data_IF_979758466733
#
_entry.id   IF_979758466733
#
_cell.length_a   1.000
_cell.length_b   1.000
_cell.length_c   1.000
_cell.angle_alpha   90.00
_cell.angle_beta   90.00
_cell.angle_gamma   90.00
#
_symmetry.space_group_name_H-M   'P 1'
#
loop_
_entity.id
_entity.type
_entity.pdbx_description
1 polymer ?
#
# COMPACT_ATOMS: atom_id res chain seq x y z
N UNK A 1 18.30 -35.02 -44.90
CA UNK A 1 19.33 -35.37 -43.71
C UNK A 1 19.90 -34.56 -43.39
N UNK A 2 19.98 -32.96 -44.34
CA UNK A 2 21.16 -31.79 -43.62
C UNK A 2 20.58 -31.04 -42.56
N UNK A 3 18.92 -31.14 -42.88
CA UNK A 3 17.85 -30.18 -42.29
C UNK A 3 17.61 -30.54 -40.89
N UNK A 4 17.30 -32.23 -40.84
CA UNK A 4 17.03 -32.88 -39.17
C UNK A 4 18.46 -32.32 -38.24
N UNK A 5 19.19 -32.50 -38.90
CA UNK A 5 20.76 -32.53 -38.07
C UNK A 5 20.98 -31.03 -37.60
N UNK A 6 20.74 -29.78 -38.41
CA UNK A 6 20.96 -28.57 -38.25
C UNK A 6 20.20 -28.11 -36.90
N UNK A 7 18.83 -28.87 -37.33
CA UNK A 7 17.32 -28.52 -35.97
C UNK A 7 18.21 -28.83 -34.43
N UNK A 8 18.43 -30.46 -34.94
CA UNK A 8 18.92 -30.81 -33.39
C UNK A 8 20.27 -30.61 -32.96
N UNK A 9 20.98 -29.75 -33.59
CA UNK A 9 22.16 -29.05 -33.31
C UNK A 9 21.80 -27.36 -32.70
N UNK A 10 20.72 -27.17 -33.07
CA UNK A 10 20.24 -25.44 -32.66
C UNK A 10 19.45 -26.22 -31.40
N UNK A 11 18.69 -27.24 -31.23
CA UNK A 11 17.44 -27.18 -29.86
C UNK A 11 18.52 -27.71 -28.71
N UNK A 12 19.77 -27.97 -29.01
CA UNK A 12 20.67 -28.95 -27.90
C UNK A 12 21.26 -27.61 -27.52
N UNK A 13 21.69 -26.47 -28.97
CA UNK A 13 22.08 -24.93 -28.76
C UNK A 13 21.47 -24.56 -27.33
N UNK A 14 20.30 -24.29 -27.64
CA UNK A 14 19.09 -23.82 -26.36
C UNK A 14 18.99 -24.39 -25.40
N UNK A 15 18.95 -25.77 -25.20
CA UNK A 15 19.03 -26.40 -24.03
C UNK A 15 20.32 -25.88 -23.13
N UNK A 16 21.41 -26.21 -23.69
CA UNK A 16 22.67 -25.43 -22.93
C UNK A 16 22.86 -24.37 -22.44
N UNK A 17 22.08 -23.44 -23.25
CA UNK A 17 22.02 -21.94 -22.88
C UNK A 17 20.90 -22.13 -21.43
N UNK A 18 19.95 -22.89 -21.49
CA UNK A 18 18.82 -22.61 -20.39
C UNK A 18 19.55 -23.29 -19.31
N UNK A 19 20.44 -24.75 -19.13
CA UNK A 19 21.03 -24.48 -18.20
C UNK A 19 21.70 -23.87 -17.91
N UNK A 20 22.57 -23.32 -18.61
CA UNK A 20 24.07 -22.17 -17.86
C UNK A 20 22.51 -20.67 -17.31
N UNK A 21 21.83 -20.79 -17.47
CA UNK A 21 21.12 -19.63 -16.82
C UNK A 21 21.39 -19.51 -14.86
N UNK A 22 21.65 -17.92 -14.54
CA UNK A 22 21.49 -18.41 -13.08
C UNK A 22 19.95 -18.38 -12.32
N UNK A 23 20.19 -18.73 -11.37
CA UNK A 23 19.23 -19.64 -10.36
C UNK A 23 18.00 -18.22 -10.26
N UNK A 24 18.81 -17.25 -10.42
CA UNK A 24 18.29 -16.10 -9.81
C UNK A 24 17.48 -15.30 -11.64
N UNK A 25 17.76 -15.53 -12.46
CA UNK A 25 16.76 -16.09 -13.93
C UNK A 25 15.94 -16.58 -13.83
N UNK A 26 15.95 -18.39 -13.47
CA UNK A 26 15.28 -19.39 -13.27
C UNK A 26 15.55 -20.33 -12.28
N UNK A 27 14.47 -20.69 -11.55
CA UNK A 27 14.56 -21.87 -10.53
C UNK A 27 14.18 -23.00 -11.68
N UNK A 28 14.86 -24.06 -10.52
CA UNK A 28 15.39 -25.51 -11.67
C UNK A 28 13.98 -26.09 -12.13
N UNK A 29 12.54 -25.66 -11.73
CA UNK A 29 11.35 -26.24 -12.30
C UNK A 29 11.06 -24.90 -13.31
N UNK A 30 10.97 -23.81 -13.26
CA UNK A 30 11.19 -23.50 -14.47
C UNK A 30 12.62 -24.01 -15.85
N UNK A 31 13.10 -24.43 -15.33
CA UNK A 31 14.66 -25.06 -16.43
C UNK A 31 13.70 -26.03 -17.18
N UNK A 32 13.56 -26.44 -16.03
CA UNK A 32 12.51 -27.91 -16.93
C UNK A 32 11.65 -28.01 -17.49
N UNK A 33 10.56 -26.87 -16.93
CA UNK A 33 9.91 -26.15 -18.11
C UNK A 33 9.98 -25.84 -19.42
N UNK A 34 10.87 -25.28 -19.37
CA UNK A 34 11.26 -24.09 -20.90
C UNK A 34 12.14 -25.23 -21.52
N UNK A 35 12.62 -26.52 -20.54
CA UNK A 35 13.39 -27.46 -21.89
C UNK A 35 12.14 -28.58 -22.21
N UNK A 36 11.08 -28.51 -21.81
CA UNK A 36 10.35 -29.67 -22.23
C UNK A 36 9.68 -29.14 -23.59
N UNK A 37 9.11 -27.26 -22.67
CA UNK A 37 8.39 -26.52 -23.98
C UNK A 37 9.29 -26.59 -25.30
N UNK A 38 10.77 -26.71 -25.51
CA UNK A 38 11.66 -26.64 -26.59
C UNK A 38 11.58 -27.61 -27.33
N UNK A 39 11.97 -29.12 -26.36
CA UNK A 39 11.89 -30.33 -26.88
C UNK A 39 10.10 -30.81 -27.99
N UNK A 40 9.14 -30.27 -27.27
CA UNK A 40 7.93 -30.23 -27.80
C UNK A 40 7.31 -29.51 -28.87
N UNK A 41 7.83 -28.29 -28.83
CA UNK A 41 8.17 -27.36 -30.29
C UNK A 41 8.73 -27.58 -31.24
N UNK A 42 10.25 -28.51 -31.28
CA UNK A 42 11.22 -29.12 -31.95
C UNK A 42 10.49 -29.92 -32.69
N UNK A 43 9.66 -30.92 -31.86
CA UNK A 43 8.76 -32.53 -32.79
C UNK A 43 7.95 -32.16 -33.37
N UNK A 44 6.72 -30.70 -32.70
CA UNK A 44 5.36 -30.42 -33.54
C UNK A 44 5.81 -29.81 -34.50
N UNK A 45 6.49 -28.67 -34.34
CA UNK A 45 6.59 -27.20 -34.90
C UNK A 45 7.83 -27.02 -35.18
N UNK A 46 8.99 -27.70 -35.57
CA UNK A 46 10.77 -27.35 -35.61
C UNK A 46 11.06 -25.73 -36.20
N UNK A 47 9.95 -25.33 -37.41
CA UNK A 47 10.24 -23.82 -37.30
C UNK A 47 9.87 -22.82 -36.68
N UNK A 48 9.42 -23.45 -35.63
CA UNK A 48 8.83 -22.34 -34.76
C UNK A 48 10.31 -22.24 -32.95
N UNK A 49 10.99 -23.20 -33.18
CA UNK A 49 12.12 -23.59 -32.17
C UNK A 49 12.74 -22.68 -31.97
N UNK A 50 13.08 -21.10 -32.77
CA UNK A 50 13.81 -19.68 -32.51
C UNK A 50 12.31 -19.09 -31.71
N UNK A 51 11.44 -19.16 -32.33
CA UNK A 51 10.66 -18.07 -31.97
C UNK A 51 10.11 -18.55 -30.39
N UNK A 52 9.68 -19.78 -29.97
CA UNK A 52 9.65 -20.18 -28.69
C UNK A 52 10.74 -20.17 -27.68
N UNK A 53 11.97 -20.61 -28.40
CA UNK A 53 13.18 -20.20 -27.50
C UNK A 53 13.41 -18.52 -26.89
N UNK A 54 13.38 -17.36 -28.22
CA UNK A 54 13.23 -16.09 -27.46
C UNK A 54 12.07 -15.85 -26.92
N UNK A 55 10.82 -16.32 -27.01
CA UNK A 55 9.81 -15.86 -26.51
C UNK A 55 10.23 -16.32 -24.93
N UNK A 56 10.51 -17.82 -24.94
CA UNK A 56 10.51 -18.36 -22.91
C UNK A 56 11.62 -17.38 -22.28
N UNK A 57 12.81 -16.99 -23.06
CA UNK A 57 13.64 -16.09 -22.23
C UNK A 57 13.61 -14.95 -22.51
N UNK A 58 12.86 -13.98 -23.73
CA UNK A 58 12.60 -12.70 -23.32
C UNK A 58 11.37 -12.30 -21.99
N UNK A 59 10.87 -12.93 -21.45
CA UNK A 59 10.69 -12.65 -20.25
C UNK A 59 11.36 -11.91 -19.04
N UNK A 60 12.81 -12.38 -19.21
CA UNK A 60 13.68 -11.45 -18.25
C UNK A 60 12.70 -10.16 -18.11
N UNK A 61 11.95 -9.55 -18.18
CA UNK A 61 12.19 -8.24 -16.66
C UNK A 61 12.83 -8.76 -16.03
N UNK A 62 14.14 -7.99 -15.75
CA UNK A 62 15.50 -7.62 -15.05
C UNK A 62 14.50 -7.14 -13.56
N UNK A 63 14.05 -7.94 -12.87
CA UNK A 63 13.00 -8.01 -11.97
C UNK A 63 12.28 -8.40 -10.97
N UNK A 64 11.69 -8.17 -9.67
CA UNK A 64 11.31 -8.78 -8.49
C UNK A 64 9.62 -9.21 -9.36
N UNK A 65 9.81 -10.72 -9.79
CA UNK A 65 8.48 -10.95 -10.68
C UNK A 65 7.65 -11.67 -9.67
N UNK A 66 6.42 -11.26 -8.97
CA UNK A 66 5.22 -12.06 -8.20
C UNK A 66 4.21 -13.08 -9.18
N UNK A 67 5.08 -14.03 -9.10
CA UNK A 67 4.02 -15.19 -10.35
C UNK A 67 2.46 -15.24 -8.62
N UNK A 68 1.44 -15.37 -9.41
CA UNK A 68 0.13 -15.31 -9.16
C UNK A 68 -0.04 -16.33 -7.81
N UNK A 69 -0.22 -16.23 -6.83
CA UNK A 69 -0.21 -17.75 -6.09
C UNK A 69 -1.51 -18.39 -6.11
N UNK A 70 -1.09 -20.04 -6.05
CA UNK A 70 -2.68 -20.72 -6.39
C UNK A 70 -3.45 -20.06 -5.68
N UNK A 71 -4.86 -19.77 -6.52
CA UNK A 71 -5.95 -19.23 -5.36
C UNK A 71 -6.28 -20.24 -4.17
N UNK A 72 -6.45 -19.08 -3.26
CA UNK A 72 -6.87 -19.61 -2.05
C UNK A 72 -8.08 -20.14 -1.77
N UNK A 73 -8.28 -21.13 -1.29
CA UNK A 73 -9.49 -22.02 -1.00
C UNK A 73 -10.27 -20.76 -0.25
N UNK A 74 -11.36 -21.02 -0.89
CA UNK A 74 -12.47 -19.90 -0.58
C UNK A 74 -12.80 -18.69 -1.21
N UNK A 75 -12.68 -18.63 -2.17
CA UNK A 75 -12.83 -17.54 -3.53
C UNK A 75 -14.19 -17.36 -3.19
N UNK A 76 -14.46 -18.25 -3.50
CA UNK A 76 -16.58 -18.61 -3.53
C UNK A 76 -17.80 -18.70 -2.55
N UNK A 77 -16.57 -18.25 -1.34
CA UNK A 77 -17.47 -17.88 -0.17
C UNK A 77 -18.37 -16.29 -0.66
N UNK A 78 -19.57 -16.43 -0.05
CA UNK A 78 -20.35 -15.22 -0.06
C UNK A 78 -20.22 -14.89 1.22
N UNK A 79 -19.53 -13.19 1.25
CA UNK A 79 -19.71 -12.84 2.79
C UNK A 79 -20.37 -11.79 2.84
N UNK A 80 -21.00 -12.11 4.15
CA UNK A 80 -22.32 -11.18 4.31
C UNK A 80 -21.98 -10.15 5.92
N UNK A 81 -22.21 -9.13 5.66
CA UNK A 81 -21.67 -7.96 6.79
C UNK A 81 -23.06 -7.95 7.23
N UNK A 82 -23.38 -8.33 8.42
CA UNK A 82 -24.13 -8.00 9.63
C UNK A 82 -24.03 -6.73 10.33
N UNK A 83 -25.19 -5.81 11.07
CA UNK A 83 -25.20 -4.55 11.44
C UNK A 83 -25.03 -5.11 13.03
N UNK A 84 -24.05 -5.08 14.12
CA UNK A 84 -24.22 -5.38 15.75
C UNK A 84 -24.80 -3.89 16.12
N UNK A 85 -26.12 -4.20 16.07
CA UNK A 85 -27.11 -3.30 16.94
C UNK A 85 -26.65 -2.82 17.91
N UNK A 86 -26.27 -3.78 18.44
CA UNK A 86 -25.60 -3.28 20.55
C UNK A 86 -24.40 -2.02 20.46
N UNK A 87 -23.57 -2.21 19.55
CA UNK A 87 -22.44 -1.67 19.55
C UNK A 87 -22.80 -0.30 18.63
N UNK A 88 -23.77 -0.39 17.82
CA UNK A 88 -23.74 0.76 15.97
C UNK A 88 -24.54 1.84 17.50
N UNK A 89 -23.93 2.76 17.81
CA UNK A 89 -24.51 4.37 18.24
C UNK A 89 -24.08 5.28 17.31
N UNK A 90 -25.15 6.24 17.51
CA UNK A 90 -25.21 7.67 16.91
C UNK A 90 -25.16 8.89 17.77
N UNK A 91 -24.10 9.44 17.73
CA UNK A 91 -23.72 10.95 18.89
C UNK A 91 -24.41 11.95 18.14
N UNK A 92 -24.48 12.51 16.81
CA UNK A 92 -25.41 13.35 16.24
C UNK A 92 -25.75 13.01 14.66
N UNK A 93 -27.36 13.58 14.57
CA UNK A 93 -28.10 13.31 13.27
C UNK A 93 -27.49 13.97 12.31
N UNK A 94 -26.81 15.04 12.35
CA UNK A 94 -25.82 16.30 11.27
C UNK A 94 -24.92 15.51 10.97
N UNK A 95 -24.25 14.85 11.63
CA UNK A 95 -22.58 14.50 11.50
C UNK A 95 -22.91 13.42 9.92
N UNK A 96 -21.26 13.15 9.83
CA UNK A 96 -21.62 11.81 8.70
C UNK A 96 -21.21 10.69 9.54
N UNK A 97 -22.07 9.76 9.07
CA UNK A 97 -21.52 8.40 10.00
C UNK A 97 -20.28 7.60 9.52
N UNK A 98 -19.52 7.20 10.21
CA UNK A 98 -18.55 6.36 10.01
C UNK A 98 -19.15 4.82 10.55
N UNK A 99 -18.16 3.93 9.75
CA UNK A 99 -18.57 2.09 10.03
C UNK A 99 -17.27 1.82 10.39
N UNK A 100 -17.48 1.13 11.34
CA UNK A 100 -16.43 -0.06 11.96
C UNK A 100 -16.97 -1.80 11.43
N UNK A 101 -15.90 -2.06 10.40
CA UNK A 101 -16.35 -3.51 10.43
C UNK A 101 -15.40 -4.88 11.17
N UNK A 102 -15.95 -5.49 11.91
CA UNK A 102 -15.29 -6.52 13.01
C UNK A 102 -15.13 -7.50 12.16
N UNK A 103 -13.88 -8.23 11.35
CA UNK A 103 -13.50 -9.21 11.08
C UNK A 103 -12.30 -9.43 10.12
N UNK A 104 -12.23 -10.25 9.67
CA UNK A 104 -11.01 -10.76 8.63
C UNK A 104 -10.74 -9.66 7.59
N UNK A 105 -9.78 -8.70 7.21
CA UNK A 105 -10.12 -7.63 6.24
C UNK A 105 -10.15 -7.86 5.01
N UNK A 106 -9.48 -8.78 4.26
CA UNK A 106 -9.56 -9.59 2.94
C UNK A 106 -10.79 -9.85 2.92
N UNK A 107 -11.63 -10.61 3.73
CA UNK A 107 -13.48 -10.84 3.53
C UNK A 107 -13.76 -9.52 3.58
N UNK A 108 -13.70 -8.33 4.65
CA UNK A 108 -14.54 -7.38 4.51
C UNK A 108 -14.09 -6.35 3.22
N UNK A 109 -13.15 -6.12 2.57
CA UNK A 109 -12.38 -5.61 1.16
C UNK A 109 -13.34 -6.01 0.25
N UNK A 110 -13.29 -7.64 0.14
CA UNK A 110 -13.98 -7.93 -0.74
C UNK A 110 -16.00 -8.07 -0.83
N UNK A 111 -16.65 -7.88 0.76
CA UNK A 111 -17.59 -7.67 1.15
C UNK A 111 -17.92 -5.70 0.71
N UNK A 112 -17.00 -5.09 0.81
CA UNK A 112 -16.98 -4.07 0.52
C UNK A 112 -16.65 -3.73 -1.14
N UNK A 113 -16.16 -4.27 -1.89
CA UNK A 113 -16.27 -4.27 -3.32
C UNK A 113 -17.57 -4.35 -3.61
N UNK A 114 -18.00 -5.76 -3.49
CA UNK A 114 -19.39 -6.23 -4.05
C UNK A 114 -20.20 -4.90 -3.51
N UNK A 115 -20.47 -4.16 -2.38
CA UNK A 115 -21.11 -3.41 -1.97
C UNK A 115 -21.41 -2.16 -2.81
N UNK A 116 -20.32 -1.79 -3.01
CA UNK A 116 -19.95 -0.34 -3.97
C UNK A 116 -20.61 -0.85 -5.30
N UNK A 117 -19.97 -1.97 -5.81
CA UNK A 117 -20.85 -2.89 -7.36
C UNK A 117 -21.79 -2.94 -7.14
N UNK A 118 -23.18 -3.16 -6.32
CA UNK A 118 -24.38 -3.85 -6.66
C UNK A 118 -25.37 -2.21 -5.89
N UNK A 119 -24.86 -1.26 -4.99
CA UNK A 119 -25.22 -0.06 -5.01
C UNK A 119 -25.17 1.03 -6.46
N UNK A 120 -23.77 0.88 -6.74
CA UNK A 120 -23.37 1.62 -8.07
C UNK A 120 -23.33 0.90 -9.19
N UNK A 121 -24.78 1.20 -10.05
CA UNK A 121 -24.59 0.65 -11.56
C UNK A 121 -24.17 2.18 -12.26
N UNK A 122 -23.81 3.56 -11.23
CA UNK A 122 -23.36 4.80 -11.92
C UNK A 122 -22.22 4.79 -11.43
N UNK A 123 -21.07 4.50 -12.03
CA UNK A 123 -19.56 4.61 -12.40
C UNK A 123 -19.11 5.77 -11.66
N UNK A 124 -18.50 5.05 -10.35
CA UNK A 124 -17.37 5.35 -9.64
C UNK A 124 -17.17 5.11 -8.17
N UNK A 125 -15.88 4.03 -8.09
CA UNK A 125 -15.28 3.95 -6.85
C UNK A 125 -15.44 5.11 -5.46
N UNK A 126 -15.50 4.64 -4.60
CA UNK A 126 -16.06 5.70 -3.24
C UNK A 126 -14.50 6.60 -2.85
N UNK A 127 -13.47 5.70 -2.57
CA UNK A 127 -12.75 5.98 -1.29
C UNK A 127 -11.47 7.22 -2.08
N UNK A 128 -11.41 8.32 -1.20
CA UNK A 128 -10.61 9.29 -1.55
C UNK A 128 -8.83 8.96 -1.21
N UNK A 129 -9.12 8.51 0.01
CA UNK A 129 -7.74 7.95 0.54
C UNK A 129 -7.79 6.56 1.22
N UNK A 130 -7.20 5.86 0.77
CA UNK A 130 -6.58 4.66 1.92
C UNK A 130 -5.80 4.89 2.57
N UNK A 131 -5.39 4.88 3.84
CA UNK A 131 -4.46 4.46 4.67
C UNK A 131 -4.09 3.20 5.58
N UNK A 132 -3.03 2.37 4.98
CA UNK A 132 -2.93 1.13 5.88
C UNK A 132 -1.51 0.93 7.02
N UNK A 133 -1.61 0.50 7.69
CA UNK A 133 -0.10 0.07 8.68
C UNK A 133 0.11 -1.39 8.98
N UNK A 134 0.30 -2.25 7.61
CA UNK A 134 0.86 -3.62 7.84
C UNK A 134 1.23 -4.09 8.95
N UNK A 135 1.34 -5.55 9.40
CA UNK A 135 2.34 -6.36 10.15
C UNK A 135 3.72 -6.25 9.64
N UNK A 136 4.90 -5.81 10.46
CA UNK A 136 5.97 -5.39 9.78
C UNK A 136 6.85 -6.60 9.55
N UNK A 137 6.74 -7.51 9.95
CA UNK A 137 7.49 -9.00 9.54
C UNK A 137 8.96 -8.88 10.43
N UNK A 138 8.90 -8.39 11.53
CA UNK A 138 9.93 -8.05 12.65
C UNK A 138 11.08 -9.16 12.81
N UNK A 139 12.10 -9.52 13.11
CA UNK A 139 12.87 -10.34 14.05
C UNK A 139 12.31 -10.93 15.61
N UNK A 140 12.24 -9.74 15.52
CA UNK A 140 11.40 -9.56 17.31
C UNK A 140 10.44 -10.56 17.97
N UNK A 141 9.54 -10.61 16.60
CA UNK A 141 8.26 -11.40 16.49
C UNK A 141 8.34 -12.85 15.85
N UNK A 142 9.63 -13.16 15.34
CA UNK A 142 9.75 -14.29 15.64
C UNK A 142 10.70 -15.49 17.01
N UNK A 143 11.04 -14.82 17.53
CA UNK A 143 11.20 -15.73 19.51
C UNK A 143 9.86 -15.39 20.17
N UNK A 144 9.35 -14.58 20.07
CA UNK A 144 8.29 -14.39 20.83
C UNK A 144 6.57 -15.36 20.25
N UNK A 145 6.31 -16.21 20.91
CA UNK A 145 5.25 -17.38 20.48
C UNK A 145 3.87 -16.74 20.70
N UNK A 146 3.64 -16.29 19.62
CA UNK A 146 2.11 -16.21 19.18
C UNK A 146 1.69 -16.98 18.34
N UNK A 147 1.72 -17.78 19.35
CA UNK A 147 1.14 -19.71 18.98
C UNK A 147 -0.24 -19.75 19.76
N UNK A 148 -1.66 -19.43 19.06
CA UNK A 148 -3.20 -19.93 19.17
C UNK A 148 -3.30 -19.76 20.54
N UNK A 149 -3.74 -18.42 20.95
CA UNK A 149 -4.21 -18.56 22.51
C UNK A 149 -5.34 -17.15 22.57
N UNK A 150 -6.22 -17.72 21.19
CA UNK A 150 -7.64 -16.28 20.89
C UNK A 150 -8.30 -16.36 23.00
N UNK A 151 -8.80 -17.32 23.01
CA UNK A 151 -9.43 -18.24 24.66
C UNK A 151 -9.28 -17.60 25.74
N UNK A 152 -7.63 -17.46 25.67
CA UNK A 152 -7.33 -16.91 27.06
C UNK A 152 -6.71 -15.63 27.70
N UNK A 153 -6.47 -14.94 26.27
CA UNK A 153 -6.34 -13.43 26.42
C UNK A 153 -6.77 -12.00 26.48
N UNK A 154 -8.00 -12.35 25.79
CA UNK A 154 -9.15 -11.36 25.37
C UNK A 154 -8.72 -10.45 25.10
N UNK A 155 -7.51 -10.46 24.17
CA UNK A 155 -6.52 -8.96 23.49
C UNK A 155 -6.72 -9.85 21.81
N UNK A 156 -6.78 -9.00 20.81
CA UNK A 156 -6.83 -8.89 19.48
C UNK A 156 -4.78 -9.26 19.15
N UNK A 157 -4.79 -10.28 19.01
CA UNK A 157 -3.56 -11.03 18.28
C UNK A 157 -3.04 -11.23 17.15
N UNK A 158 -2.26 -10.41 16.99
CA UNK A 158 -2.39 -10.50 15.45
C UNK A 158 -1.17 -11.23 15.27
N UNK A 159 -1.40 -12.07 14.01
CA UNK A 159 -0.53 -13.16 13.28
C UNK A 159 0.72 -12.25 13.04
N UNK A 160 1.62 -12.01 13.50
CA UNK A 160 3.15 -11.34 12.66
C UNK A 160 4.43 -12.37 12.63
N UNK A 161 3.84 -13.30 11.93
CA UNK A 161 4.36 -14.85 11.39
C UNK A 161 4.11 -15.21 9.90
N UNK A 162 5.30 -14.23 9.36
CA UNK A 162 4.90 -15.04 7.88
C UNK A 162 6.14 -14.79 7.34
N UNK A 163 6.46 -16.16 6.54
CA UNK A 163 7.53 -16.71 5.45
C UNK A 163 7.48 -14.85 4.53
N UNK A 164 8.50 -14.43 4.19
CA UNK A 164 8.17 -13.50 3.18
C UNK A 164 6.86 -13.57 2.11
N UNK A 165 7.32 -14.41 1.71
CA UNK A 165 5.99 -14.89 0.61
C UNK A 165 5.05 -14.99 1.07
N UNK A 166 4.59 -15.87 1.95
CA UNK A 166 3.44 -15.64 3.05
C UNK A 166 2.91 -13.92 3.19
N UNK A 167 3.74 -13.50 3.72
CA UNK A 167 3.57 -11.89 3.57
C UNK A 167 3.09 -11.70 2.20
N UNK A 168 3.81 -11.55 1.44
CA UNK A 168 3.47 -10.32 0.02
C UNK A 168 2.65 -11.28 -0.41
N UNK A 169 2.07 -12.49 -0.54
CA UNK A 169 0.76 -13.32 -1.06
C UNK A 169 0.03 -12.56 -0.33
N UNK A 170 -0.09 -12.17 1.28
CA UNK A 170 -1.35 -11.51 1.92
C UNK A 170 -1.31 -9.95 1.62
N UNK A 171 -0.71 -9.02 1.63
CA UNK A 171 -0.44 -7.77 1.01
C UNK A 171 -0.73 -8.07 -0.05
N UNK A 172 -0.77 -8.86 -1.54
CA UNK A 172 -0.88 -8.67 -2.70
C UNK A 172 -2.84 -8.77 -2.99
N UNK A 173 -3.19 -9.97 -2.06
CA UNK A 173 -4.78 -10.18 -2.68
C UNK A 173 -5.51 -8.74 -2.09
N UNK A 174 -5.12 -7.81 -0.70
CA UNK A 174 -5.51 -7.01 -0.53
C UNK A 174 -5.32 -5.88 -1.05
N UNK A 175 -3.99 -5.81 -1.43
CA UNK A 175 -3.74 -4.30 -2.28
C UNK A 175 -4.47 -4.27 -3.56
N UNK A 176 -4.80 -5.49 -3.97
CA UNK A 176 -5.99 -5.41 -5.24
C UNK A 176 -7.07 -5.13 -5.32
N UNK A 177 -7.63 -5.74 -4.12
CA UNK A 177 -9.10 -5.25 -3.77
C UNK A 177 -8.68 -4.07 -2.72
N UNK A 178 -7.82 -3.10 -2.48
CA UNK A 178 -7.76 -1.86 -2.48
C UNK A 178 -7.88 -0.73 -3.27
N UNK A 179 -7.28 -1.11 -4.31
CA UNK A 179 -6.94 -0.27 -5.65
C UNK A 179 -8.19 -0.71 -6.29
N UNK A 180 -9.08 -1.67 -5.97
CA UNK A 180 -10.54 -1.79 -6.83
C UNK A 180 -11.26 -0.47 -6.09
N UNK A 181 -11.58 -0.60 -4.68
CA UNK A 181 -12.13 0.47 -4.00
C UNK A 181 -11.79 2.33 -4.12
N UNK A 182 -10.45 2.08 -5.16
CA UNK A 182 -9.97 3.59 -5.29
C UNK A 182 -10.82 4.58 -5.76
N UNK A 183 -11.15 5.33 -5.73
CA UNK A 183 -11.39 6.71 -6.77
C UNK A 183 -10.49 6.53 -7.91
N UNK A 184 -10.42 6.94 -8.74
CA UNK A 184 -9.58 7.14 -9.79
C UNK A 184 -8.35 8.30 -9.31
N UNK A 185 -9.16 9.08 -8.91
CA UNK A 185 -8.06 10.43 -8.54
C UNK A 185 -7.46 10.03 -7.02
N UNK A 186 -8.38 9.08 -6.23
CA UNK A 186 -8.10 8.29 -5.32
C UNK A 186 -6.16 8.18 -4.59
N UNK A 187 -5.60 8.14 -3.50
CA UNK A 187 -4.31 7.70 -3.36
C UNK A 187 -4.69 6.58 -2.23
N UNK A 188 -3.73 5.88 -1.79
CA UNK A 188 -3.04 5.04 -0.77
C UNK A 188 -1.89 5.37 -0.22
N UNK A 189 -1.81 5.27 0.98
CA UNK A 189 -0.30 5.48 1.85
C UNK A 189 -0.43 3.73 2.60
N UNK A 190 0.94 3.58 2.46
CA UNK A 190 1.35 2.21 3.55
C UNK A 190 2.53 2.02 4.08
N UNK A 191 2.11 2.64 5.36
CA UNK A 191 3.46 2.31 6.32
C UNK A 191 3.97 0.70 6.32
N UNK A 192 5.27 1.09 6.36
CA UNK A 192 6.52 -0.50 6.75
C UNK A 192 8.07 0.07 7.30
N UNK A 193 8.65 -1.02 7.72
CA UNK A 193 9.68 -0.39 8.14
C UNK A 193 10.47 -0.88 6.98
N UNK A 194 12.02 -1.05 7.16
CA UNK A 194 13.02 -1.19 6.27
C UNK A 194 13.19 -2.96 5.97
N UNK A 195 12.39 -4.00 6.68
CA UNK A 195 12.28 -4.69 6.19
C UNK A 195 11.65 -6.00 5.30
N UNK A 196 10.38 -5.09 4.93
CA UNK A 196 9.78 -5.20 3.92
C UNK A 196 9.73 -4.46 2.82
N UNK A 197 9.91 -2.96 2.86
CA UNK A 197 9.64 -2.32 2.22
C UNK A 197 10.13 -2.23 1.06
N UNK A 198 11.19 -2.80 0.49
CA UNK A 198 11.50 -2.77 -0.92
C UNK A 198 10.83 -3.88 -1.79
N UNK A 199 10.20 -5.09 -1.13
CA UNK A 199 9.13 -6.09 -1.74
C UNK A 199 8.28 -5.13 -1.77
N UNK A 200 7.76 -4.68 -1.00
CA UNK A 200 6.38 -3.76 -1.10
C UNK A 200 5.94 -3.07 -1.78
N UNK A 201 7.31 -1.83 -2.31
CA UNK A 201 7.37 -1.20 -3.39
C UNK A 201 7.40 -2.13 -4.55
N UNK A 202 8.09 -2.83 -4.85
CA UNK A 202 7.76 -3.76 -6.61
C UNK A 202 6.30 -4.08 -6.55
N UNK A 203 6.19 -4.45 -5.31
CA UNK A 203 4.38 -5.51 -5.49
C UNK A 203 3.29 -4.51 -5.59
N UNK A 204 3.49 -3.02 -5.42
CA UNK A 204 2.55 -1.93 -5.21
C UNK A 204 2.63 -1.60 -7.28
N UNK A 205 3.73 -1.24 -7.10
CA UNK A 205 4.23 -0.92 -8.76
C UNK A 205 3.74 -2.38 -9.43
N UNK A 206 3.80 -3.62 -9.39
CA UNK A 206 2.98 -4.62 -10.82
C UNK A 206 1.40 -4.51 -10.21
N UNK A 207 0.88 -4.14 -9.15
CA UNK A 207 -0.97 -3.72 -8.51
C UNK A 207 -1.04 -2.59 -9.06
N UNK A 208 -0.49 -1.64 -9.04
CA UNK A 208 -0.77 -0.35 -9.23
C UNK A 208 -0.04 0.71 -10.38
N UNK A 209 0.86 0.18 -10.83
CA UNK A 209 1.49 0.54 -12.09
C UNK A 209 3.16 1.57 -11.39
N UNK A 210 3.99 1.28 -11.97
CA UNK A 210 5.41 2.30 -12.13
C UNK A 210 5.09 3.80 -11.97
N UNK A 211 4.13 3.91 -12.99
CA UNK A 211 3.45 5.47 -13.15
C UNK A 211 2.55 6.00 -12.39
N UNK A 212 2.35 5.44 -11.62
CA UNK A 212 1.46 5.48 -10.46
C UNK A 212 1.47 5.69 -9.19
N UNK A 213 3.25 5.57 -8.90
CA UNK A 213 4.06 6.04 -7.71
C UNK A 213 4.14 7.35 -7.55
N UNK A 214 3.70 7.95 -6.23
CA UNK A 214 3.69 8.97 -6.33
C UNK A 214 5.15 9.61 -5.16
N UNK A 215 5.32 9.25 -4.58
CA UNK A 215 6.30 8.80 -3.55
C UNK A 215 7.10 8.23 -1.86
N UNK A 216 7.84 8.39 -1.57
CA UNK A 216 7.67 7.65 -0.12
C UNK A 216 8.35 8.23 1.38
N UNK A 217 7.54 8.74 1.90
CA UNK A 217 7.98 9.90 2.87
C UNK A 217 8.53 8.49 3.60
N UNK A 218 9.36 9.69 4.69
CA UNK A 218 10.68 8.73 5.51
C UNK A 218 10.11 9.07 6.76
N UNK A 219 9.60 8.40 7.54
CA UNK A 219 9.32 8.86 9.31
C UNK A 219 10.78 8.31 9.88
N UNK A 220 11.30 9.38 10.36
CA UNK A 220 12.06 9.68 11.34
C UNK A 220 11.71 8.93 13.08
N UNK A 221 12.17 7.56 13.35
CA UNK A 221 11.67 7.17 14.37
C UNK A 221 12.67 8.10 15.71
N UNK A 222 11.50 7.86 16.50
CA UNK A 222 12.74 8.85 18.30
C UNK A 222 14.11 8.46 18.17
N UNK A 223 14.85 9.24 18.38
CA UNK A 223 16.53 9.02 18.97
C UNK A 223 15.88 8.26 20.59
N UNK A 224 15.93 6.56 20.77
CA UNK A 224 15.81 6.26 22.05
C UNK A 224 17.73 5.58 21.80
N UNK A 225 18.75 7.02 22.95
CA UNK A 225 19.64 6.66 22.79
C UNK A 225 19.71 5.58 24.32
N UNK A 226 19.94 4.39 23.51
CA UNK A 226 19.98 3.14 24.19
C UNK A 226 21.71 3.06 24.74
N UNK A 227 21.84 3.21 25.87
CA UNK A 227 23.31 2.65 26.18
C UNK A 227 23.38 1.80 26.12
N UNK A 228 22.15 0.53 26.18
CA UNK A 228 22.66 -0.61 26.07
C UNK A 228 22.72 -1.45 24.27
N UNK A 229 22.83 -0.67 23.73
CA UNK A 229 23.00 -1.23 22.74
C UNK A 229 24.51 -1.85 22.32
N UNK A 230 24.75 -3.62 22.76
CA UNK A 230 25.34 -4.56 22.77
C UNK A 230 26.16 -4.15 21.71
N UNK A 231 27.19 -3.48 20.89
CA UNK A 231 28.40 -3.70 19.74
C UNK A 231 27.56 -3.17 18.60
N UNK A 232 25.98 -3.00 18.38
CA UNK A 232 25.79 -2.42 16.98
C UNK A 232 26.08 -1.06 16.89
N UNK A 233 27.13 -0.66 15.48
CA UNK A 233 27.54 0.75 15.21
C UNK A 233 26.34 1.66 14.39
N UNK A 234 25.49 1.01 14.11
CA UNK A 234 24.42 1.68 13.26
C UNK A 234 22.73 1.55 13.41
N UNK A 235 22.24 2.33 13.97
CA UNK A 235 21.05 2.16 14.01
C UNK A 235 20.17 2.70 13.65
N UNK A 236 18.70 1.53 12.67
CA UNK A 236 17.65 1.86 11.87
C UNK A 236 16.54 2.78 12.90
N UNK A 237 16.49 3.71 11.99
CA UNK A 237 15.74 5.26 12.82
C UNK A 237 14.82 5.57 11.74
N UNK A 238 14.44 4.72 10.72
CA UNK A 238 13.14 5.37 9.73
C UNK A 238 12.70 4.05 9.23
N UNK A 239 11.23 4.44 9.56
CA UNK A 239 10.42 4.20 8.63
C UNK A 239 9.72 5.01 7.19
N UNK A 240 8.95 3.96 6.49
CA UNK A 240 8.81 4.20 5.43
C UNK A 240 7.44 4.50 5.10
N UNK A 241 6.00 5.64 4.13
CA UNK A 241 5.32 5.39 3.61
C UNK A 241 4.99 5.60 2.26
N UNK A 242 5.02 4.93 1.88
CA UNK A 242 4.86 4.43 0.26
C UNK A 242 3.53 4.88 -0.01
N UNK A 243 3.72 5.55 -1.50
CA UNK A 243 1.98 6.19 -1.53
C UNK A 243 1.77 6.43 -3.69
N UNK A 244 1.09 5.91 -3.70
CA UNK A 244 0.56 5.49 -4.51
C UNK A 244 -0.94 6.27 -5.08
N UNK A 245 -0.99 6.52 -6.25
CA UNK A 245 -2.65 6.85 -6.63
C UNK A 245 -2.97 5.87 -7.57
N UNK A 246 -4.43 5.59 -7.76
CA UNK A 246 -5.25 5.02 -8.88
C UNK A 246 -4.55 5.12 -10.44
N UNK A 247 -4.91 6.67 -10.41
CA UNK A 247 -4.37 6.76 -12.00
C UNK A 247 -3.53 8.51 -11.29
N UNK A 248 -2.23 8.35 -12.06
CA UNK A 248 -1.51 9.14 -11.96
C UNK A 248 -2.30 11.17 -12.71
N UNK A 249 -2.57 11.02 -13.99
CA UNK A 249 -3.24 11.87 -14.59
C UNK A 249 -4.47 12.48 -14.24
N UNK A 250 -5.06 11.86 -12.66
CA UNK A 250 -6.32 12.38 -12.06
C UNK A 250 -6.10 13.03 -10.91
N UNK A 251 -4.99 12.91 -10.24
CA UNK A 251 -4.91 12.95 -9.20
C UNK A 251 -4.95 14.78 -9.23
N UNK A 252 -6.11 15.60 -8.33
CA UNK A 252 -6.11 16.70 -7.77
C UNK A 252 -5.21 17.22 -6.85
N UNK A 253 -5.21 16.15 -5.54
CA UNK A 253 -4.48 16.41 -4.44
C UNK A 253 -3.13 17.14 -4.32
N UNK A 254 -1.79 16.86 -5.51
CA UNK A 254 -0.81 17.28 -5.15
C UNK A 254 -0.57 18.57 -6.49
N UNK A 255 -1.92 18.68 -7.36
CA UNK A 255 -1.14 19.45 -8.72
C UNK A 255 -2.34 20.62 -8.34
N UNK A 256 -2.50 21.08 -7.08
CA UNK A 256 -2.26 23.09 -7.11
C UNK A 256 -1.41 23.43 -6.97
N UNK A 257 -0.89 23.44 -8.06
CA UNK A 257 -0.17 24.45 -8.89
C UNK A 257 -0.38 25.67 -9.75
N UNK A 258 -0.98 26.44 -8.31
CA UNK A 258 -0.99 27.86 -8.60
C UNK A 258 0.61 28.24 -9.89
N UNK A 259 0.78 28.58 -11.43
CA UNK A 259 1.51 28.88 -12.02
C UNK A 259 1.97 29.93 -11.59
N UNK A 260 2.78 29.97 -10.36
CA UNK A 260 3.21 31.44 -10.10
C UNK A 260 4.98 31.38 -10.81
N UNK A 261 5.26 32.47 -11.00
CA UNK A 261 6.77 32.48 -11.86
C UNK A 261 7.86 31.61 -11.03
N UNK A 262 7.63 31.02 -10.22
CA UNK A 262 8.71 30.33 -9.06
C UNK A 262 7.98 28.91 -9.43
N UNK A 263 8.80 28.16 -9.74
CA UNK A 263 8.19 26.94 -10.24
C UNK A 263 8.33 25.97 -8.07
N UNK A 264 7.36 25.75 -7.37
CA UNK A 264 6.78 25.51 -6.11
C UNK A 264 6.67 23.88 -6.23
N UNK A 265 7.32 22.79 -6.03
CA UNK A 265 6.93 21.62 -5.95
C UNK A 265 6.08 21.88 -4.29
N UNK A 266 4.99 20.91 -4.65
CA UNK A 266 3.63 21.31 -3.71
C UNK A 266 4.51 20.07 -2.31
N UNK A 267 5.14 19.90 -1.93
CA UNK A 267 5.88 18.94 -0.84
C UNK A 267 6.36 19.82 -0.50
N UNK A 268 7.25 20.66 -0.93
CA UNK A 268 8.26 22.06 -0.40
C UNK A 268 7.49 23.84 -0.37
N UNK A 269 6.61 23.64 0.91
CA UNK A 269 5.74 25.15 1.31
C UNK A 269 7.32 25.85 1.68
N UNK A 270 7.39 26.55 0.69
CA UNK A 270 7.71 27.87 1.06
C UNK A 270 7.02 28.13 2.56
N UNK A 271 7.93 29.17 3.23
CA UNK A 271 7.78 28.93 4.69
C UNK A 271 6.54 29.91 5.12
N UNK A 272 5.51 29.32 4.94
CA UNK A 272 3.79 30.09 5.46
C UNK A 272 4.72 31.89 5.74
N UNK A 273 4.26 32.77 5.44
CA UNK A 273 4.25 33.62 5.90
C UNK A 273 3.55 33.55 7.24
N UNK A 274 4.26 34.12 8.38
CA UNK A 274 3.70 34.55 9.81
C UNK A 274 2.26 35.31 9.31
N UNK A 275 0.86 34.90 9.55
CA UNK A 275 -0.33 35.23 9.77
C UNK A 275 -1.27 35.35 11.23
N UNK A 276 -1.76 36.81 11.70
CA UNK A 276 -2.15 36.58 12.28
C UNK A 276 -4.07 36.11 12.31
N UNK A 277 -4.40 35.04 12.80
CA UNK A 277 -5.52 34.59 12.64
C UNK A 277 -6.34 34.57 13.50
N UNK A 278 -7.53 35.14 13.40
CA UNK A 278 -8.63 34.92 14.36
C UNK A 278 -9.47 33.51 14.44
N UNK A 279 -10.07 32.86 15.52
CA UNK A 279 -10.75 31.91 15.82
C UNK A 279 -11.63 32.02 17.00
N UNK A 280 -13.33 32.02 16.39
CA UNK A 280 -13.83 32.29 17.18
C UNK A 280 -14.65 31.41 18.42
N UNK A 281 -15.31 31.84 18.93
CA UNK A 281 -15.41 31.45 20.53
C UNK A 281 -16.31 29.67 20.13
N UNK A 282 -15.91 28.44 21.03
CA UNK A 282 -15.72 27.21 20.62
C UNK A 282 -15.19 26.67 19.62
N UNK A 283 -14.46 27.26 18.68
CA UNK A 283 -13.88 26.19 17.30
C UNK A 283 -12.40 26.09 17.83
N UNK A 284 -11.86 26.01 19.28
CA UNK A 284 -10.55 25.55 19.40
C UNK A 284 -10.90 24.42 20.55
N UNK A 285 -10.35 23.52 20.40
CA UNK A 285 -10.58 22.34 21.45
C UNK A 285 -8.80 22.87 21.86
N UNK A 286 -8.55 22.55 23.22
CA UNK A 286 -7.35 22.41 23.84
C UNK A 286 -7.44 20.99 24.63
N UNK A 287 -6.54 20.39 23.86
CA UNK A 287 -6.40 19.30 24.67
C UNK A 287 -5.72 19.13 26.29
N UNK A 288 -5.04 20.21 26.09
CA UNK A 288 -4.41 19.79 27.60
C UNK A 288 -5.57 20.17 28.45
N UNK A 289 -6.68 20.83 28.44
CA UNK A 289 -7.59 21.23 29.48
C UNK A 289 -9.13 20.71 29.32
N UNK A 290 -9.20 19.61 28.02
CA UNK A 290 -10.06 18.97 27.96
C UNK A 290 -11.13 19.95 27.59
N UNK A 291 -10.90 21.30 27.21
CA UNK A 291 -12.45 21.92 26.93
C UNK A 291 -12.06 22.61 25.82
N UNK A 292 -13.13 23.54 25.79
CA UNK A 292 -13.24 24.68 23.87
C UNK A 292 -12.93 26.11 24.36
N UNK A 293 -12.45 26.63 23.71
CA UNK A 293 -12.18 27.71 24.22
C UNK A 293 -13.24 28.93 24.20
N UNK A 294 -13.45 29.60 25.53
CA UNK A 294 -14.26 30.35 25.96
C UNK A 294 -14.72 31.81 25.27
N UNK A 295 -13.26 31.93 24.78
CA UNK A 295 -13.20 33.52 23.78
C UNK A 295 -12.70 33.39 22.83
N UNK A 296 -12.78 34.91 21.84
CA UNK A 296 -12.31 34.42 20.57
C UNK A 296 -10.62 34.66 20.80
N UNK A 297 -9.87 33.62 19.95
CA UNK A 297 -8.33 33.55 20.29
C UNK A 297 -7.74 34.34 19.07
N UNK A 298 -6.65 34.30 19.06
CA UNK A 298 -6.07 35.15 18.04
C UNK A 298 -5.01 34.21 17.86
N UNK A 299 -4.10 33.66 16.90
CA UNK A 299 -2.82 33.13 17.09
C UNK A 299 -1.89 33.44 16.09
N UNK A 300 -0.87 34.06 16.13
CA UNK A 300 0.14 34.31 15.14
C UNK A 300 0.83 32.75 15.15
N UNK A 301 0.42 32.12 13.70
CA UNK A 301 1.54 31.11 12.67
C UNK A 301 1.88 31.41 11.63
N UNK A 302 2.56 30.60 10.91
CA UNK A 302 2.81 30.21 9.50
C UNK A 302 2.02 29.39 9.20
N UNK A 303 1.08 29.54 8.32
CA UNK A 303 -0.60 29.52 8.16
C UNK A 303 -0.50 29.47 6.36
N UNK A 304 -0.75 28.23 5.93
CA UNK A 304 -1.58 28.53 4.65
C UNK A 304 -2.85 28.82 4.31
N UNK A 305 -3.22 28.57 5.46
CA UNK A 305 -4.90 29.35 5.08
C UNK A 305 -5.49 31.08 6.07
N UNK A 306 -5.93 31.81 5.00
CA UNK A 306 -6.29 32.96 5.50
C UNK A 306 -7.54 33.03 6.04
N UNK A 307 -7.84 34.46 6.78
CA UNK A 307 -8.93 34.36 7.90
C UNK A 307 -10.49 33.62 6.85
N UNK A 308 -10.72 33.92 5.76
CA UNK A 308 -11.49 33.51 4.93
C UNK A 308 -11.93 32.00 5.18
N UNK A 309 -11.11 31.38 4.60
CA UNK A 309 -10.83 29.96 4.57
C UNK A 309 -11.35 29.58 6.33
N UNK A 310 -10.82 29.87 7.57
CA UNK A 310 -10.95 29.52 8.66
C UNK A 310 -12.28 29.39 8.84
N UNK A 311 -13.04 30.89 8.20
CA UNK A 311 -14.47 31.00 8.65
C UNK A 311 -15.44 30.52 7.65
N UNK A 312 -14.63 30.05 6.62
CA UNK A 312 -15.71 28.74 5.57
C UNK A 312 -15.28 27.58 6.15
N UNK A 313 -14.46 27.62 6.94
CA UNK A 313 -14.21 25.40 7.08
C UNK A 313 -15.02 25.47 8.57
N UNK A 314 -14.66 26.33 9.53
CA UNK A 314 -15.72 26.32 10.43
C UNK A 314 -17.21 26.10 10.25
N UNK A 315 -17.55 27.34 9.60
CA UNK A 315 -19.12 27.20 9.04
C UNK A 315 -19.38 25.56 8.59
N UNK A 316 -18.28 24.95 8.03
CA UNK A 316 -18.47 23.46 7.53
C UNK A 316 -18.14 22.59 8.80
N UNK A 317 -18.21 22.99 9.56
CA UNK A 317 -17.75 21.48 11.02
C UNK A 317 -16.93 21.61 11.42
N UNK A 318 -15.75 22.05 10.61
CA UNK A 318 -14.41 21.56 11.08
C UNK A 318 -14.25 22.29 12.07
N UNK A 319 -13.28 21.11 12.85
CA UNK A 319 -12.84 21.38 14.41
C UNK A 319 -11.38 21.61 14.57
N UNK A 320 -10.90 22.87 14.84
CA UNK A 320 -9.53 23.67 15.04
C UNK A 320 -9.28 22.36 16.82
N UNK A 321 -7.97 22.18 16.66
CA UNK A 321 -7.26 21.10 17.76
C UNK A 321 -5.81 22.13 18.05
N UNK A 322 -6.00 22.62 19.60
CA UNK A 322 -4.15 23.51 19.42
C UNK A 322 -3.69 22.09 20.56
N UNK A 323 -2.67 21.27 19.96
CA UNK A 323 -2.11 21.07 21.01
C UNK A 323 -0.60 22.25 21.72
N UNK A 324 -0.57 22.15 22.73
CA UNK A 324 0.38 23.08 22.81
C UNK A 324 1.61 21.71 23.57
N UNK A 325 2.60 21.76 22.65
CA UNK A 325 4.15 20.98 23.59
C UNK A 325 4.43 22.23 24.84
N UNK A 326 4.82 21.04 25.74
CA UNK A 326 5.33 21.70 26.85
C UNK A 326 6.94 22.47 26.33
#
# INVERSE_FOLDING_TARGET
MKNKNRQEILLNDYLNKVDNLLPCEFNDGQKELVKLILELVNKEQPSNLQNAYQFLINRIKLGFRFDAAPDVPNKDKVIILEKDKTRSFKLDNQKPQNQLIIGENYDALKALNLIEDTKHKSQNPKYDVIYIDPPYNTEATKEDGNGRDYENTGKFVYKDKFTQNGWLNMMNDRLILARDLLKKDGVIFVSIDDTEQAYLKVLMDGIFGEENFITSFIWQRTFHSNKNNNGKKIFRNAEYIHVYSKNSDSIKFFNEGEKTNFCDAPLKNHSNSLKKLKFPINSVYYKQDDAWNNEEIVIEFKSRWNQEKINSEFLNGTTYIRAIEN
#
